data_IF_212785145827
#
_entry.id   IF_212785145827
#
_cell.length_a   1.000
_cell.length_b   1.000
_cell.length_c   1.000
_cell.angle_alpha   90.00
_cell.angle_beta   90.00
_cell.angle_gamma   90.00
#
_symmetry.space_group_name_H-M   'P 1'
#
loop_
_entity.id
_entity.type
_entity.pdbx_description
1 polymer ?
#
# COMPACT_ATOMS: atom_id res chain seq x y z
N UNK A 1 1.15 1.47 24.13
CA UNK A 1 2.74 1.94 23.37
C UNK A 1 2.31 2.23 21.68
N UNK A 2 2.75 3.62 21.05
CA UNK A 2 3.07 3.38 19.59
C UNK A 2 4.12 1.82 19.06
N UNK A 3 3.28 1.21 17.97
CA UNK A 3 4.05 0.53 17.42
C UNK A 3 5.26 0.82 16.81
N UNK A 4 6.00 0.20 16.02
CA UNK A 4 7.31 0.77 15.48
C UNK A 4 6.49 1.70 14.20
N UNK A 5 5.65 1.32 13.74
CA UNK A 5 4.99 1.90 12.06
C UNK A 5 4.48 3.35 12.52
N UNK A 6 4.40 3.29 13.53
CA UNK A 6 3.20 4.53 14.30
C UNK A 6 4.47 5.87 14.65
N UNK A 7 5.74 5.18 15.16
CA UNK A 7 6.58 6.10 15.55
C UNK A 7 7.67 6.39 14.25
N UNK A 8 7.71 5.39 13.51
CA UNK A 8 8.00 5.79 12.11
C UNK A 8 7.34 7.05 11.01
N UNK A 9 6.06 7.31 11.30
CA UNK A 9 5.08 8.02 10.69
C UNK A 9 5.28 9.33 11.65
N UNK A 10 5.76 9.25 13.04
CA UNK A 10 5.32 10.27 13.74
C UNK A 10 7.07 11.23 13.48
N UNK A 11 7.82 10.26 13.25
CA UNK A 11 9.16 11.05 13.09
C UNK A 11 9.22 11.44 11.26
N UNK A 12 8.98 11.13 10.38
CA UNK A 12 8.22 11.53 8.67
C UNK A 12 7.52 12.54 9.12
N UNK A 13 6.47 13.11 9.76
CA UNK A 13 5.48 13.97 9.97
C UNK A 13 6.43 15.42 10.33
N UNK A 14 7.06 14.93 11.36
CA UNK A 14 8.20 15.71 12.45
C UNK A 14 9.26 16.02 10.91
N UNK A 15 9.80 15.41 10.07
CA UNK A 15 10.57 16.13 8.70
C UNK A 15 9.98 16.62 7.94
N UNK A 16 8.68 16.57 7.67
CA UNK A 16 7.87 17.49 6.39
C UNK A 16 7.49 18.46 7.28
N UNK A 17 7.33 18.90 8.40
CA UNK A 17 6.87 19.89 9.28
C UNK A 17 8.58 20.92 9.20
N UNK A 18 9.14 20.22 9.28
CA UNK A 18 10.27 21.47 8.89
C UNK A 18 10.81 21.96 7.53
N UNK A 19 10.07 21.41 6.87
CA UNK A 19 10.27 22.23 4.95
C UNK A 19 8.90 22.39 4.92
N UNK A 20 8.55 24.37 4.48
CA UNK A 20 7.40 24.87 4.04
C UNK A 20 7.05 24.12 2.98
N UNK A 21 7.61 23.79 2.23
CA UNK A 21 6.71 23.03 0.97
C UNK A 21 6.14 21.53 1.26
N UNK A 22 7.31 20.69 2.03
CA UNK A 22 6.39 19.52 2.24
C UNK A 22 5.20 19.46 3.25
N UNK A 23 5.27 20.81 3.95
CA UNK A 23 4.34 20.80 4.85
C UNK A 23 2.71 21.02 3.95
N UNK A 24 3.27 22.22 2.99
CA UNK A 24 1.65 22.46 2.04
C UNK A 24 1.48 21.51 1.50
N UNK A 25 2.56 20.51 1.13
CA UNK A 25 1.67 19.20 0.18
C UNK A 25 1.09 18.45 1.20
N UNK A 26 1.18 18.27 2.62
CA UNK A 26 0.72 17.24 3.60
C UNK A 26 -0.65 18.31 3.86
N UNK A 27 -0.48 19.55 4.30
CA UNK A 27 -2.35 20.04 4.26
C UNK A 27 -3.05 20.13 2.93
N UNK A 28 -2.19 20.05 1.54
CA UNK A 28 -3.33 19.87 0.61
C UNK A 28 -3.81 18.29 0.38
N UNK A 29 -2.82 17.32 0.40
CA UNK A 29 -3.14 16.00 0.58
C UNK A 29 -4.15 15.53 1.67
N UNK A 30 -4.27 16.18 3.33
CA UNK A 30 -5.08 16.29 3.96
C UNK A 30 -6.92 16.42 3.79
N UNK A 31 -6.76 17.42 2.99
CA UNK A 31 -7.79 18.34 2.38
C UNK A 31 -8.25 17.92 1.23
N UNK A 32 -7.70 17.14 0.56
CA UNK A 32 -7.93 15.69 -0.25
C UNK A 32 -8.99 14.92 -0.02
N UNK A 33 -8.04 13.93 0.99
CA UNK A 33 -8.75 13.34 1.33
C UNK A 33 -9.78 13.35 2.86
N UNK A 34 -10.09 14.46 3.00
CA UNK A 34 -11.26 15.27 3.38
C UNK A 34 -12.70 15.14 2.78
N UNK A 35 -12.18 16.42 1.17
CA UNK A 35 -12.88 16.15 0.26
C UNK A 35 -13.81 14.97 -0.09
N UNK A 36 -12.77 14.12 -0.29
CA UNK A 36 -13.23 12.57 -0.64
C UNK A 36 -13.29 12.56 -2.14
N UNK A 37 -11.86 13.64 -2.81
CA UNK A 37 -11.62 13.91 -4.19
C UNK A 37 -10.54 12.47 -4.51
N UNK A 38 -10.43 12.16 -3.37
CA UNK A 38 -9.22 11.27 -3.58
C UNK A 38 -10.10 9.78 -3.62
N UNK A 39 -9.24 8.95 -5.20
CA UNK A 39 -10.46 7.82 -5.41
C UNK A 39 -10.58 6.61 -4.05
N UNK A 40 -11.50 5.64 -3.60
CA UNK A 40 -11.65 5.42 -2.57
C UNK A 40 -10.62 4.02 -3.03
N UNK A 41 -10.86 3.80 -3.73
CA UNK A 41 -10.35 2.20 -4.24
C UNK A 41 -8.49 2.57 -4.19
N UNK A 42 -8.50 3.52 -4.55
CA UNK A 42 -6.86 3.66 -4.45
C UNK A 42 -6.50 4.01 -3.08
N UNK A 43 -7.15 4.56 -2.38
CA UNK A 43 -6.96 5.40 -1.08
C UNK A 43 -6.49 4.07 -0.32
N UNK A 44 -7.47 3.48 -0.47
CA UNK A 44 -7.67 2.05 0.19
C UNK A 44 -6.64 0.87 0.15
N UNK A 45 -6.12 0.96 -0.67
CA UNK A 45 -4.80 0.04 -1.31
C UNK A 45 -3.28 0.62 -0.27
N UNK A 46 -3.48 2.05 0.00
CA UNK A 46 -2.59 2.52 1.05
C UNK A 46 -2.63 2.29 2.26
N UNK A 47 -4.36 2.82 2.71
CA UNK A 47 -4.11 2.02 3.68
C UNK A 47 -5.89 2.40 3.88
N UNK A 48 -6.73 2.15 5.32
CA UNK A 48 -7.96 1.72 5.66
C UNK A 48 -7.84 1.64 7.06
N UNK A 49 -9.01 2.63 7.77
CA UNK A 49 -8.81 2.51 9.25
C UNK A 49 -10.74 2.69 9.49
N UNK A 50 -10.74 1.87 10.72
CA UNK A 50 -12.34 2.13 10.79
C UNK A 50 -13.21 3.75 10.44
N UNK A 51 -12.61 4.70 10.64
CA UNK A 51 -12.75 6.06 10.06
C UNK A 51 -12.27 6.36 9.11
N UNK A 52 -13.40 7.12 8.55
CA UNK A 52 -13.32 8.05 7.16
C UNK A 52 -11.26 8.44 7.08
N UNK A 53 -10.85 8.69 5.83
CA UNK A 53 -9.57 9.17 5.88
C UNK A 53 -9.33 10.93 6.29
N UNK A 54 -11.02 11.40 6.19
CA UNK A 54 -10.85 12.95 6.61
C UNK A 54 -10.75 13.08 8.44
N UNK A 55 -10.51 11.63 9.03
CA UNK A 55 -9.94 11.87 10.65
C UNK A 55 -8.83 10.99 10.68
N UNK A 56 -7.95 10.62 9.69
CA UNK A 56 -6.64 10.19 9.98
C UNK A 56 -6.21 11.02 10.80
N UNK A 57 -5.15 10.48 11.94
CA UNK A 57 -4.04 11.53 12.25
C UNK A 57 -3.56 12.06 11.39
N UNK A 58 -2.37 12.99 11.71
CA UNK A 58 -1.56 13.57 10.94
C UNK A 58 -0.07 12.80 10.68
N UNK A 59 0.39 12.13 11.19
CA UNK A 59 1.16 11.34 10.89
C UNK A 59 0.65 10.23 9.88
N UNK A 60 -0.60 9.37 9.79
CA UNK A 60 -0.99 8.24 8.94
C UNK A 60 -0.83 9.39 7.99
N UNK A 61 -1.52 10.61 7.21
CA UNK A 61 -1.84 11.05 6.43
C UNK A 61 -0.08 11.64 5.92
N UNK A 62 0.65 11.88 6.79
CA UNK A 62 2.06 12.12 6.29
C UNK A 62 2.38 10.68 5.49
N UNK A 63 2.43 9.68 6.03
CA UNK A 63 2.96 8.16 5.66
C UNK A 63 1.72 7.91 4.28
N UNK A 64 0.90 7.91 4.05
CA UNK A 64 -0.20 8.29 2.61
C UNK A 64 0.67 9.27 1.96
N UNK A 65 0.76 10.10 1.88
CA UNK A 65 1.52 11.13 1.33
C UNK A 65 2.86 10.55 0.70
N UNK A 66 3.35 10.00 1.53
CA UNK A 66 4.93 9.39 1.17
C UNK A 66 4.17 8.30 0.40
N UNK A 67 3.67 7.31 0.60
CA UNK A 67 3.51 6.02 -0.15
C UNK A 67 2.37 6.79 -1.77
N UNK A 68 1.97 7.61 -1.47
CA UNK A 68 1.41 8.30 -2.75
C UNK A 68 2.35 8.91 -3.57
N UNK A 69 3.28 9.84 -3.06
CA UNK A 69 4.41 10.28 -4.03
C UNK A 69 5.31 9.33 -4.48
N UNK A 70 5.61 8.18 -3.64
CA UNK A 70 6.23 7.18 -3.90
C UNK A 70 5.86 6.80 -5.42
N UNK A 71 4.06 6.22 -5.34
CA UNK A 71 3.80 5.83 -6.27
C UNK A 71 3.32 6.89 -8.01
N UNK A 72 3.59 7.89 -7.39
CA UNK A 72 3.26 9.02 -8.48
C UNK A 72 4.93 9.12 -9.11
N UNK A 73 6.09 8.81 -8.26
CA UNK A 73 7.16 9.28 -8.83
C UNK A 73 7.56 8.14 -9.17
N UNK A 74 7.45 7.00 -9.42
CA UNK A 74 7.55 5.44 -10.11
C UNK A 74 8.64 5.05 -8.94
N UNK A 75 9.00 5.74 -7.81
CA UNK A 75 9.82 4.92 -6.52
C UNK A 75 8.99 3.62 -6.43
N UNK A 76 7.71 3.41 -6.02
CA UNK A 76 6.80 2.30 -5.88
C UNK A 76 6.29 1.76 -6.96
N UNK A 77 5.70 0.76 -7.37
CA UNK A 77 5.29 0.33 -8.55
C UNK A 77 3.91 -0.91 -7.78
N UNK A 78 2.72 -1.23 -8.88
CA UNK A 78 1.51 -1.88 -8.56
C UNK A 78 1.03 -3.10 -9.23
N UNK A 79 0.90 -3.71 -9.04
CA UNK A 79 0.20 -4.99 -9.30
C UNK A 79 -1.01 -4.89 -8.97
N UNK A 80 -2.74 -5.18 -9.32
CA UNK A 80 -3.46 -5.51 -8.93
C UNK A 80 -3.95 -7.19 -9.41
N UNK A 81 -3.60 -7.95 -7.94
CA UNK A 81 -4.28 -9.51 -8.46
C UNK A 81 -5.67 -9.69 -8.41
N UNK A 82 -6.80 -10.30 -8.87
CA UNK A 82 -7.22 -10.21 -8.93
C UNK A 82 -7.91 -11.39 -7.84
N UNK A 83 -8.62 -11.21 -6.79
CA UNK A 83 -9.31 -13.27 -5.69
C UNK A 83 -10.87 -12.93 -7.05
N UNK A 84 -11.10 -12.22 -6.82
CA UNK A 84 -13.06 -12.49 -7.01
C UNK A 84 -13.77 -11.94 -5.73
N UNK A 85 -13.36 -11.66 -4.47
CA UNK A 85 -13.80 -11.64 -3.08
C UNK A 85 -12.96 -10.92 -2.45
N UNK A 86 -14.44 -10.48 -1.44
CA UNK A 86 -13.87 -9.71 -0.66
C UNK A 86 -13.74 -10.03 0.72
N UNK A 87 -12.88 -9.74 1.39
CA UNK A 87 -11.84 -9.89 2.57
C UNK A 87 -13.17 -9.85 3.66
N UNK A 88 -13.18 -10.89 4.95
CA UNK A 88 -14.43 -11.42 5.56
C UNK A 88 -13.44 -11.05 7.19
N UNK A 89 -13.69 -10.43 7.91
CA UNK A 89 -13.21 -10.11 9.20
C UNK A 89 -12.24 -10.53 9.74
N UNK A 90 -11.61 -10.35 10.60
CA UNK A 90 -9.59 -10.94 10.83
C UNK A 90 -10.37 -12.30 11.92
N UNK A 91 -11.45 -12.57 12.19
CA UNK A 91 -11.78 -13.72 13.26
C UNK A 91 -12.09 -14.96 11.96
N UNK A 92 -12.42 -14.52 10.90
CA UNK A 92 -12.95 -15.65 9.62
C UNK A 92 -11.31 -15.99 8.74
N UNK A 93 -10.32 -16.18 9.22
CA UNK A 93 -9.12 -16.37 8.92
C UNK A 93 -9.18 -17.44 7.95
N UNK A 94 -10.08 -18.34 8.21
CA UNK A 94 -10.22 -19.95 7.39
C UNK A 94 -10.79 -19.77 6.24
N UNK A 95 -11.78 -18.46 6.20
CA UNK A 95 -12.61 -18.12 5.30
C UNK A 95 -11.43 -17.24 4.23
N UNK A 96 -11.20 -16.39 4.72
CA UNK A 96 -9.90 -15.62 3.97
C UNK A 96 -8.46 -16.46 2.93
N UNK A 97 -8.23 -17.17 4.52
CA UNK A 97 -7.65 -18.62 3.05
C UNK A 97 -7.88 -18.94 1.77
N UNK A 98 -9.50 -19.48 2.07
CA UNK A 98 -9.49 -20.35 1.07
C UNK A 98 -10.32 -19.24 -0.29
N UNK A 99 -10.48 -17.84 -0.17
CA UNK A 99 -10.74 -17.20 -1.02
C UNK A 99 -9.43 -16.65 -1.51
N UNK A 100 -8.54 -16.48 -0.63
CA UNK A 100 -6.84 -16.11 -1.57
C UNK A 100 -6.63 -17.48 -2.49
N UNK A 101 -6.58 -18.60 -1.92
CA UNK A 101 -6.67 -19.93 -2.69
C UNK A 101 -6.96 -19.53 -4.17
N UNK A 102 -8.11 -18.68 -4.31
CA UNK A 102 -8.78 -18.50 -5.49
C UNK A 102 -7.35 -17.56 -6.54
N UNK A 103 -6.69 -17.45 -5.95
CA UNK A 103 -5.75 -15.89 -6.95
C UNK A 103 -5.57 -16.73 -8.16
N UNK A 104 -4.75 -16.33 -8.76
CA UNK A 104 -3.73 -17.01 -10.33
C UNK A 104 -2.76 -17.63 -9.25
N UNK A 105 -2.27 -18.91 -9.72
CA UNK A 105 -1.85 -20.11 -9.40
C UNK A 105 -0.19 -19.41 -9.50
N UNK A 106 0.06 -18.48 -10.06
CA UNK A 106 1.25 -18.12 -10.03
C UNK A 106 1.95 -17.86 -8.24
N UNK A 107 0.92 -17.19 -7.77
CA UNK A 107 0.64 -16.68 -6.40
C UNK A 107 0.28 -17.34 -4.92
N UNK A 108 1.04 -17.99 -4.64
CA UNK A 108 0.79 -18.54 -2.91
C UNK A 108 0.58 -17.35 -2.08
N UNK A 109 -0.32 -18.05 -0.91
CA UNK A 109 -0.54 -17.07 -0.22
C UNK A 109 -0.67 -17.99 1.10
N UNK A 110 0.14 -17.03 2.38
CA UNK A 110 0.56 -18.28 3.55
C UNK A 110 -0.15 -17.29 4.59
N UNK A 111 -0.97 -17.58 5.26
CA UNK A 111 -2.17 -17.04 6.58
C UNK A 111 -1.15 -17.09 8.24
N UNK A 112 -0.84 -16.19 8.61
CA UNK A 112 -0.36 -16.23 10.33
C UNK A 112 -1.59 -16.86 10.95
N UNK A 113 -1.78 -18.35 11.24
CA UNK A 113 -2.49 -18.68 11.57
C UNK A 113 -2.77 -18.56 13.73
N UNK A 114 -2.05 -17.78 14.05
CA UNK A 114 -1.87 -17.42 15.16
C UNK A 114 -1.34 -15.98 15.60
N UNK A 115 -1.30 -15.17 14.39
CA UNK A 115 -0.39 -13.33 14.54
C UNK A 115 0.71 -13.51 15.45
N UNK A 116 1.17 -14.57 15.55
CA UNK A 116 2.30 -14.64 16.12
C UNK A 116 3.39 -13.91 15.36
N UNK A 117 3.27 -13.55 14.53
CA UNK A 117 4.49 -12.39 13.72
C UNK A 117 3.65 -11.18 13.81
N UNK A 118 3.98 -10.38 14.75
CA UNK A 118 3.43 -8.69 14.94
C UNK A 118 3.35 -7.95 13.33
N UNK A 119 4.55 -8.44 12.22
CA UNK A 119 4.73 -7.83 11.40
C UNK A 119 3.23 -7.95 10.28
N UNK A 120 2.48 -8.74 10.29
CA UNK A 120 1.58 -8.53 9.28
C UNK A 120 0.10 -9.88 9.49
N UNK A 121 -0.67 -10.46 8.13
CA UNK A 121 -1.68 -11.12 8.86
C UNK A 121 -0.95 -12.61 7.80
N UNK A 122 0.04 -12.30 6.76
CA UNK A 122 0.46 -13.49 6.20
C UNK A 122 1.40 -13.03 5.42
N UNK A 123 1.91 -13.97 4.10
CA UNK A 123 2.83 -13.60 3.21
C UNK A 123 2.25 -13.96 1.53
N UNK A 124 2.52 -13.32 0.70
CA UNK A 124 2.27 -13.36 -0.91
C UNK A 124 3.09 -13.84 -1.49
N UNK A 125 3.49 -15.09 -1.76
CA UNK A 125 4.47 -15.18 -2.13
C UNK A 125 4.64 -15.83 -4.04
N UNK A 126 5.33 -15.52 -5.15
CA UNK A 126 5.51 -15.62 -6.32
C UNK A 126 6.84 -16.31 -6.53
N UNK A 127 6.75 -17.39 -7.98
CA UNK A 127 8.09 -17.93 -7.98
C UNK A 127 8.37 -18.26 -10.09
N UNK A 128 7.56 -16.79 -10.46
CA UNK A 128 7.82 -16.41 -11.89
C UNK A 128 8.11 -14.57 -11.90
N UNK A 129 8.50 -14.34 -12.98
CA UNK A 129 8.51 -12.78 -12.78
C UNK A 129 6.96 -11.99 -13.06
N UNK A 130 6.37 -11.58 -12.47
CA UNK A 130 5.38 -10.52 -12.61
C UNK A 130 5.46 -9.11 -13.34
N UNK A 131 4.48 -8.80 -13.97
CA UNK A 131 4.55 -7.10 -14.72
C UNK A 131 3.76 -6.54 -13.16
N UNK A 132 4.43 -5.25 -13.16
CA UNK A 132 3.65 -4.05 -12.14
C UNK A 132 3.34 -3.26 -13.20
N UNK A 133 2.86 -1.89 -12.71
CA UNK A 133 2.63 -0.39 -13.42
C UNK A 133 3.27 0.33 -12.72
N UNK A 134 4.49 1.22 -13.31
CA UNK A 134 5.11 1.80 -11.97
C UNK A 134 5.28 2.93 -13.16
N UNK A 135 5.09 4.78 -12.10
CA UNK A 135 5.08 5.99 -12.88
C UNK A 135 6.24 5.65 -13.76
N UNK A 136 6.43 6.73 -14.71
CA UNK A 136 7.67 7.50 -14.83
C UNK A 136 8.04 8.50 -14.96
N UNK A 137 7.25 9.42 -13.47
CA UNK A 137 7.19 10.55 -12.67
C UNK A 137 6.87 11.37 -13.85
N UNK A 138 6.75 11.32 -15.28
CA UNK A 138 6.18 12.52 -15.91
C UNK A 138 4.76 13.01 -16.28
N UNK A 139 4.50 13.71 -16.24
CA UNK A 139 3.18 14.07 -16.77
C UNK A 139 2.44 13.80 -18.03
N UNK A 140 1.62 12.96 -18.18
CA UNK A 140 0.54 12.52 -19.82
C UNK A 140 0.46 14.25 -19.76
N UNK A 141 0.82 15.04 -21.20
CA UNK A 141 0.45 16.14 -21.41
C UNK A 141 -0.93 15.83 -22.45
N UNK A 142 -1.97 16.49 -21.84
CA UNK A 142 -3.43 16.44 -22.20
C UNK A 142 -4.79 16.54 -21.97
N UNK A 143 -4.53 16.30 -20.56
CA UNK A 143 -5.68 16.08 -19.56
C UNK A 143 -5.86 16.93 -18.76
N UNK A 144 -6.82 17.78 -18.22
CA UNK A 144 -7.23 18.94 -17.26
C UNK A 144 -6.86 18.66 -16.00
N UNK A 145 -6.22 17.64 -15.69
CA UNK A 145 -5.40 17.01 -14.13
C UNK A 145 -3.50 16.40 -14.81
N UNK A 146 -2.90 16.77 -14.35
CA UNK A 146 -1.92 15.83 -14.65
C UNK A 146 -1.56 14.44 -14.51
N UNK A 147 -1.66 13.57 -15.03
CA UNK A 147 -1.64 11.79 -14.52
C UNK A 147 -0.27 11.52 -15.00
N UNK A 148 0.38 10.08 -14.40
CA UNK A 148 1.46 9.58 -14.38
C UNK A 148 1.27 9.31 -15.42
N UNK A 149 2.34 9.29 -16.59
CA UNK A 149 2.59 8.57 -17.41
C UNK A 149 3.34 6.66 -16.80
N UNK A 150 2.08 5.54 -17.07
CA UNK A 150 2.85 4.21 -16.77
C UNK A 150 3.40 3.19 -17.40
N UNK A 151 4.59 2.63 -16.75
CA UNK A 151 4.64 1.79 -17.73
C UNK A 151 4.84 0.43 -16.98
N UNK A 152 5.29 -0.58 -18.00
CA UNK A 152 5.29 -1.54 -17.57
C UNK A 152 6.77 -1.66 -16.48
N UNK A 153 6.75 -2.53 -15.02
CA UNK A 153 7.27 -2.81 -14.50
C UNK A 153 7.95 -4.42 -14.55
N UNK A 154 8.83 -5.32 -14.61
CA UNK A 154 9.58 -6.48 -14.39
C UNK A 154 9.82 -6.56 -13.08
N UNK A 155 9.29 -7.34 -12.05
CA UNK A 155 9.06 -7.55 -11.00
C UNK A 155 9.65 -9.24 -10.50
N UNK A 156 11.00 -9.73 -10.21
CA UNK A 156 11.42 -10.91 -10.14
C UNK A 156 10.74 -11.50 -9.29
N UNK A 157 10.71 -13.05 -9.13
CA UNK A 157 10.49 -13.73 -8.00
C UNK A 157 10.73 -13.43 -6.52
N UNK A 158 9.33 -13.71 -5.63
CA UNK A 158 9.52 -13.19 -4.06
C UNK A 158 8.66 -13.12 -3.18
N UNK A 159 8.94 -12.70 -2.62
CA UNK A 159 7.75 -12.93 -0.96
C UNK A 159 7.67 -11.77 -0.51
N UNK A 160 6.05 -11.01 -0.13
CA UNK A 160 5.84 -9.53 0.74
C UNK A 160 4.87 -10.00 1.61
N UNK A 161 5.17 -9.27 2.52
CA UNK A 161 4.06 -8.88 3.70
C UNK A 161 2.46 -9.20 3.30
N UNK A 162 1.45 -9.83 3.81
CA UNK A 162 -0.10 -9.69 3.22
C UNK A 162 -0.62 -9.17 4.31
N UNK A 163 -1.26 -8.23 4.25
CA UNK A 163 -2.09 -6.93 5.16
C UNK A 163 -3.93 -7.47 4.59
N UNK A 164 -4.71 -7.51 5.67
CA UNK A 164 -6.20 -7.69 5.09
C UNK A 164 -6.77 -6.93 5.80
N UNK A 165 -7.38 -6.03 5.32
CA UNK A 165 -8.63 -5.47 5.93
C UNK A 165 -7.98 -3.96 6.27
N UNK A 166 -8.36 -3.83 7.28
CA UNK A 166 -7.76 -2.78 8.03
C UNK A 166 -6.22 -2.28 8.63
N UNK A 167 -5.52 -1.29 7.48
CA UNK A 167 -4.40 -1.16 7.87
C UNK A 167 -4.14 0.25 7.88
N UNK A 168 -3.47 0.78 8.66
CA UNK A 168 -2.43 2.42 8.67
C UNK A 168 -1.70 2.24 7.56
N UNK A 169 -1.82 3.32 7.10
CA UNK A 169 -0.63 3.86 5.55
C UNK A 169 1.09 3.43 6.50
N UNK A 170 0.60 4.29 7.31
CA UNK A 170 1.99 3.61 8.44
C UNK A 170 2.41 2.26 8.56
N UNK A 171 1.82 1.64 8.48
CA UNK A 171 2.30 0.29 8.20
C UNK A 171 2.48 -0.20 6.76
N UNK A 172 1.85 -0.33 6.03
CA UNK A 172 1.91 -0.38 4.32
C UNK A 172 3.40 0.73 3.97
N UNK A 173 3.30 1.88 4.52
CA UNK A 173 4.75 2.12 4.34
C UNK A 173 5.84 1.92 5.07
N UNK A 174 5.91 1.14 6.19
CA UNK A 174 6.82 0.36 7.06
C UNK A 174 7.41 -0.47 5.91
N UNK A 175 6.33 -1.20 5.53
CA UNK A 175 6.28 -2.47 4.61
C UNK A 175 7.56 -2.20 3.16
N UNK A 176 6.94 -1.71 2.55
CA UNK A 176 8.20 -0.95 1.55
C UNK A 176 9.12 -0.48 1.77
N UNK A 177 9.26 0.46 2.85
CA UNK A 177 10.58 0.43 3.51
C UNK A 177 11.48 -0.83 3.71
N UNK A 178 11.38 -1.43 4.75
CA UNK A 178 11.65 -2.43 5.67
C UNK A 178 11.66 -4.15 4.59
N UNK A 179 10.91 -4.16 3.87
CA UNK A 179 10.29 -5.60 3.23
C UNK A 179 10.32 -5.74 1.57
N UNK A 180 10.66 -4.31 1.20
CA UNK A 180 10.92 -3.75 -0.54
C UNK A 180 9.25 -4.00 -1.15
N UNK A 181 7.77 -4.07 -0.28
CA UNK A 181 6.84 -4.31 -0.57
C UNK A 181 5.59 -4.77 0.23
N UNK A 182 4.96 -4.86 -0.12
CA UNK A 182 3.22 -5.20 1.00
C UNK A 182 2.04 -5.94 -0.32
N UNK A 183 1.63 -7.00 0.18
CA UNK A 183 0.39 -7.17 -0.27
C UNK A 183 -0.72 -6.71 0.56
N UNK A 184 -1.50 -5.67 0.49
CA UNK A 184 -3.05 -5.25 0.61
C UNK A 184 -4.00 -5.76 0.03
N UNK A 185 -4.97 -6.22 0.86
CA UNK A 185 -6.03 -6.52 0.24
C UNK A 185 -7.50 -6.02 1.02
N UNK A 186 -7.82 -4.04 1.41
CA UNK A 186 -8.59 -3.81 1.95
C UNK A 186 -10.13 -4.45 1.66
N UNK A 187 -10.60 -3.96 2.84
CA UNK A 187 -12.23 -4.11 2.89
C UNK A 187 -12.91 -3.83 1.61
N UNK A 188 -13.61 -4.53 1.06
CA UNK A 188 -14.85 -4.13 0.26
C UNK A 188 -13.89 -3.86 -1.17
N UNK A 189 -12.36 -4.25 -1.48
CA UNK A 189 -11.80 -5.08 -2.61
C UNK A 189 -11.74 -6.48 -3.09
N UNK A 190 -12.34 -6.48 -4.26
CA UNK A 190 -12.20 -7.85 -5.14
C UNK A 190 -10.58 -8.23 -5.94
N UNK A 191 -9.86 -7.30 -5.07
CA UNK A 191 -8.12 -7.26 -5.53
C UNK A 191 -7.48 -7.10 -4.15
N UNK A 192 -5.90 -8.04 -4.16
CA UNK A 192 -4.80 -7.26 -3.97
C UNK A 192 -3.95 -6.40 -4.49
N UNK A 193 -4.03 -5.80 -3.76
CA UNK A 193 -2.49 -4.77 -4.60
C UNK A 193 -1.78 -4.67 -3.69
N UNK A 194 -0.72 -5.50 -4.57
CA UNK A 194 0.72 -5.69 -4.14
C UNK A 194 1.58 -4.60 -4.78
N UNK A 195 1.99 -3.92 -3.76
CA UNK A 195 2.70 -2.51 -3.79
C UNK A 195 4.18 -2.89 -3.71
N UNK A 196 5.09 -2.20 -4.36
CA UNK A 196 6.31 -2.80 -4.77
C UNK A 196 7.13 -1.18 -4.44
N UNK A 197 8.49 -1.92 -3.59
CA UNK A 197 9.39 -0.60 -4.02
C UNK A 197 10.25 -1.04 -5.40
N UNK A 198 10.69 -0.29 -6.04
CA UNK A 198 11.41 -0.39 -7.21
C UNK A 198 13.28 0.07 -6.77
N UNK A 199 13.41 0.62 -5.62
CA UNK A 199 14.98 1.00 -5.84
C UNK A 199 15.47 -0.28 -4.71
N UNK A 200 14.59 -1.34 -4.48
CA UNK A 200 15.16 -2.61 -3.62
C UNK A 200 15.44 -3.53 -3.94
N UNK A 201 14.99 -3.76 -5.67
CA UNK A 201 15.76 -4.84 -6.66
C UNK A 201 17.43 -4.46 -6.65
N UNK A 202 18.12 -5.65 -5.88
CA UNK A 202 19.28 -5.62 -5.80
C UNK A 202 20.03 -5.91 -4.64
N UNK A 203 18.97 -6.42 -3.37
CA UNK A 203 19.13 -6.83 -2.43
C UNK A 203 18.88 -8.49 -2.27
N UNK A 204 18.98 -9.50 -2.96
CA UNK A 204 19.02 -10.46 -3.01
C UNK A 204 20.08 -11.56 -2.35
#
# INVERSE_FOLDING_TARGET
>A
MPTVHEQMAAKLLDQMLYSPSAAQVLAETRQDLRSGQMDAAYRDRIGQTQHRAAYWPPEQAAAFLRVHTGLMSGEFAVALLEVGEVPTGDADRRVNAQRLARMHPAFAVQLDAEQSNAEGDGEVCWTVPIRAQRSTGRPLVGDAAPRPELMEHEVPPGCVPLEIGLTFPSRTLMHLLKHGGVARWPYQSTFVALLLNTQTEGAA
#
